data_IF_469815391068
#
_entry.id   IF_469815391068
#
_cell.length_a   1.000
_cell.length_b   1.000
_cell.length_c   1.000
_cell.angle_alpha   90.00
_cell.angle_beta   90.00
_cell.angle_gamma   90.00
#
_symmetry.space_group_name_H-M   'P 1'
#
loop_
_entity.id
_entity.type
_entity.pdbx_description
1 polymer ?
#
# COMPACT_ATOMS: atom_id res chain seq x y z
N UNK A 1 -13.10 -6.27 -18.09
CA UNK A 1 -12.56 -6.61 -17.12
C UNK A 1 -10.64 -7.53 -17.04
N UNK A 2 -9.74 -7.07 -16.69
CA UNK A 2 -8.65 -7.97 -16.32
C UNK A 2 -8.52 -7.96 -15.02
N UNK A 3 -8.06 -9.31 -14.46
CA UNK A 3 -8.03 -8.86 -12.71
C UNK A 3 -6.46 -8.48 -12.24
N UNK A 4 -5.90 -8.25 -11.46
CA UNK A 4 -4.74 -8.04 -11.11
C UNK A 4 -4.23 -7.96 -9.67
N UNK A 5 -3.38 -9.30 -9.20
CA UNK A 5 -2.99 -8.93 -7.61
C UNK A 5 -1.64 -8.30 -7.64
N UNK A 6 -1.26 -8.02 -6.49
CA UNK A 6 -0.63 -6.91 -5.92
C UNK A 6 -0.53 -7.54 -4.63
N UNK A 7 1.09 -8.01 -4.33
CA UNK A 7 1.23 -8.52 -3.14
C UNK A 7 2.32 -7.49 -2.05
N UNK A 8 2.00 -6.83 -1.26
CA UNK A 8 2.46 -5.53 -0.20
C UNK A 8 1.89 -4.33 -1.01
N UNK A 9 1.32 -3.70 0.37
CA UNK A 9 0.58 -2.88 0.33
C UNK A 9 1.64 -1.41 0.77
N UNK A 10 2.44 -1.61 0.58
CA UNK A 10 3.73 -0.23 0.55
C UNK A 10 3.63 0.43 -0.34
N UNK A 11 4.39 1.37 -0.09
CA UNK A 11 4.83 2.17 -1.09
C UNK A 11 4.52 2.19 -3.03
N UNK A 12 5.28 1.01 -3.42
CA UNK A 12 5.28 0.37 -4.23
C UNK A 12 4.23 -0.24 -5.16
N UNK A 13 3.55 -0.69 -4.05
CA UNK A 13 1.97 -1.62 -4.36
C UNK A 13 0.84 -0.55 -4.48
N UNK A 14 0.93 0.51 -3.78
CA UNK A 14 -0.17 1.41 -3.24
C UNK A 14 -0.16 1.93 -5.31
N UNK A 15 1.17 2.40 -5.62
CA UNK A 15 1.79 3.28 -6.58
C UNK A 15 1.21 2.38 -7.97
N UNK A 16 1.81 1.41 -7.73
CA UNK A 16 1.59 0.28 -9.02
C UNK A 16 -0.53 0.17 -9.12
N UNK A 17 -0.83 0.11 -7.90
CA UNK A 17 -2.39 0.01 -7.85
C UNK A 17 -3.21 0.99 -8.95
N UNK A 18 -2.86 2.81 -8.07
CA UNK A 18 -3.14 3.81 -8.46
C UNK A 18 -2.84 3.75 -10.28
N UNK A 19 -1.73 3.60 -10.27
CA UNK A 19 -1.54 3.63 -12.07
C UNK A 19 -2.36 2.44 -12.84
N UNK A 20 -2.46 1.71 -12.57
CA UNK A 20 -3.47 0.43 -13.14
C UNK A 20 -5.04 1.08 -13.18
N UNK A 21 -5.63 1.58 -12.06
CA UNK A 21 -6.76 2.21 -12.35
C UNK A 21 -6.82 3.31 -13.04
N UNK A 22 -5.64 4.38 -13.16
CA UNK A 22 -5.86 4.85 -13.80
C UNK A 22 -6.27 5.01 -15.73
N UNK A 23 -5.47 3.97 -15.62
CA UNK A 23 -5.63 3.62 -17.29
C UNK A 23 -7.22 3.19 -17.63
N UNK A 24 -7.44 3.64 -19.13
CA UNK A 24 -8.84 3.52 -19.68
C UNK A 24 -8.81 2.20 -20.21
N UNK A 25 -8.31 1.11 -19.54
CA UNK A 25 -8.72 -0.28 -19.41
C UNK A 25 -9.62 -0.77 -17.76
N UNK A 26 -10.24 -1.47 -18.19
CA UNK A 26 -10.98 -1.84 -16.82
C UNK A 26 -9.98 -2.75 -16.04
N UNK A 27 -9.31 -2.52 -15.10
CA UNK A 27 -8.73 -3.57 -13.97
C UNK A 27 -9.82 -3.35 -12.71
N UNK A 28 -9.67 -4.55 -11.98
CA UNK A 28 -10.00 -5.52 -11.13
C UNK A 28 -8.54 -5.65 -10.00
N UNK A 29 -8.36 -4.56 -9.27
CA UNK A 29 -7.08 -4.79 -8.61
C UNK A 29 -7.35 -5.18 -6.96
N UNK A 30 -6.57 -6.13 -6.58
CA UNK A 30 -6.50 -7.10 -5.29
C UNK A 30 -5.05 -6.81 -4.64
N UNK A 31 -4.89 -6.14 -3.48
CA UNK A 31 -3.92 -5.88 -3.11
C UNK A 31 -4.10 -6.70 -1.64
N UNK A 32 -2.86 -7.32 -1.66
CA UNK A 32 -2.93 -8.82 -0.21
C UNK A 32 -1.74 -8.42 0.10
N UNK A 33 -1.78 -7.90 1.61
CA UNK A 33 -0.53 -7.29 2.43
C UNK A 33 -0.84 -8.28 3.66
N UNK A 34 0.56 -8.72 3.98
CA UNK A 34 0.26 -9.81 5.22
C UNK A 34 0.07 -8.80 6.29
N UNK A 35 0.47 -7.51 6.61
CA UNK A 35 -0.18 -6.84 7.49
C UNK A 35 -1.28 -6.29 7.80
N UNK A 36 -2.05 -6.22 9.09
CA UNK A 36 -3.25 -4.92 9.57
C UNK A 36 -3.20 -3.81 9.11
N UNK A 37 -1.77 -3.10 7.73
CA UNK A 37 -1.56 -1.74 8.52
C UNK A 37 -1.24 -1.52 6.41
N UNK A 38 -1.44 -0.56 6.02
CA UNK A 38 -1.01 -0.05 4.23
C UNK A 38 0.25 0.60 4.41
N UNK A 39 0.94 0.82 3.74
CA UNK A 39 2.06 1.98 3.64
C UNK A 39 3.49 1.55 3.84
N UNK A 40 3.45 0.24 4.73
CA UNK A 40 4.64 -0.22 4.70
C UNK A 40 5.65 0.74 5.41
N UNK A 41 7.10 0.98 4.91
CA UNK A 41 7.98 1.47 5.43
C UNK A 41 7.36 3.06 5.48
N UNK A 42 6.63 3.39 5.20
CA UNK A 42 6.02 4.94 4.91
C UNK A 42 5.27 5.32 6.08
N UNK A 43 4.78 4.59 6.85
CA UNK A 43 4.13 4.24 7.94
C UNK A 43 4.26 5.46 8.90
N UNK A 44 3.69 6.33 8.90
CA UNK A 44 3.94 7.34 10.38
C UNK A 44 2.82 6.84 11.05
N UNK A 45 3.15 7.08 12.71
CA UNK A 45 2.24 6.37 13.38
C UNK A 45 2.40 7.71 14.62
N UNK A 46 1.24 7.93 15.35
CA UNK A 46 0.84 9.43 16.50
C UNK A 46 1.53 8.00 17.91
N UNK A 47 2.27 8.62 18.07
CA UNK A 47 3.09 8.44 19.88
C UNK A 47 2.88 9.20 20.35
N UNK A 48 1.86 9.21 21.88
CA UNK A 48 1.85 10.62 22.72
C UNK A 48 2.01 11.78 22.00
N UNK A 49 0.99 12.00 21.16
CA UNK A 49 0.68 13.24 20.40
C UNK A 49 1.66 14.21 19.57
N UNK A 50 2.85 13.21 18.68
CA UNK A 50 3.81 13.27 17.78
C UNK A 50 3.69 12.86 16.68
N UNK A 51 3.87 12.56 16.11
CA UNK A 51 4.10 11.56 14.64
C UNK A 51 5.87 11.28 14.58
N UNK A 52 5.47 10.20 14.87
CA UNK A 52 7.22 8.88 14.30
C UNK A 52 6.64 8.07 13.43
N UNK A 53 7.96 8.31 12.55
CA UNK A 53 7.82 6.93 11.21
C UNK A 53 8.24 5.82 12.58
N UNK A 54 7.45 4.42 12.22
CA UNK A 54 7.87 3.61 11.93
C UNK A 54 8.76 3.10 11.64
N UNK A 55 9.33 2.62 12.72
CA UNK A 55 11.30 1.91 12.52
C UNK A 55 10.54 0.26 12.48
N UNK A 56 10.39 -0.40 11.28
CA UNK A 56 10.72 -1.82 11.26
C UNK A 56 11.84 -2.33 12.22
N UNK A 57 11.66 -3.14 13.02
CA UNK A 57 12.84 -4.03 13.61
C UNK A 57 12.88 -4.91 12.70
N UNK A 58 14.09 -5.03 11.76
CA UNK A 58 13.98 -6.29 11.01
C UNK A 58 14.65 -7.04 12.28
#
# INVERSE_FOLDING_TARGET
>A
MKKVIIIGAGPAGLTAADRLLDKNEEFEVVILEESNSIGGISKTVNYNGNEEKVKNNE
#
